data_IF_373133678666
#
_entry.id   IF_373133678666
#
_cell.length_a   1.000
_cell.length_b   1.000
_cell.length_c   1.000
_cell.angle_alpha   90.00
_cell.angle_beta   90.00
_cell.angle_gamma   90.00
#
_symmetry.space_group_name_H-M   'P 1'
#
loop_
_entity.id
_entity.type
_entity.pdbx_description
1 polymer ?
#
# COMPACT_ATOMS: atom_id res chain seq x y z
N UNK A 1 -7.38 -6.33 -17.72
CA UNK A 1 -6.10 -6.31 -16.76
C UNK A 1 -6.15 -6.41 -15.63
N UNK A 2 -7.30 -5.98 -14.86
CA UNK A 2 -7.18 -5.93 -12.98
C UNK A 2 -7.37 -7.65 -12.89
N UNK A 3 -8.30 -8.83 -13.70
CA UNK A 3 -7.97 -10.34 -13.52
C UNK A 3 -7.02 -10.74 -13.63
N UNK A 4 -6.15 -9.88 -14.85
CA UNK A 4 -4.72 -10.39 -14.56
C UNK A 4 -3.86 -10.34 -14.01
N UNK A 5 -3.31 -8.92 -13.32
CA UNK A 5 -2.85 -8.73 -12.29
C UNK A 5 -3.26 -9.43 -10.84
N UNK A 6 -4.48 -10.35 -10.46
CA UNK A 6 -5.26 -11.20 -9.50
C UNK A 6 -4.42 -12.40 -9.90
N UNK A 7 -4.58 -12.35 -10.77
CA UNK A 7 -4.65 -14.17 -11.08
C UNK A 7 -3.14 -14.70 -11.23
N UNK A 8 -1.86 -13.51 -11.54
CA UNK A 8 -0.23 -13.97 -11.32
C UNK A 8 0.26 -13.95 -9.83
N UNK A 9 -0.61 -13.17 -9.15
CA UNK A 9 0.05 -13.54 -7.48
C UNK A 9 -0.35 -15.00 -6.89
N UNK A 10 -1.82 -15.61 -7.30
CA UNK A 10 -2.10 -16.98 -7.14
C UNK A 10 -0.98 -17.86 -7.75
N UNK A 11 -0.96 -17.53 -9.08
CA UNK A 11 0.33 -18.25 -9.80
C UNK A 11 1.40 -18.16 -9.41
N UNK A 12 2.35 -17.08 -9.29
CA UNK A 12 3.65 -17.10 -8.85
C UNK A 12 4.11 -17.35 -7.25
N UNK A 13 2.67 -16.90 -6.26
CA UNK A 13 3.01 -16.88 -5.21
C UNK A 13 4.06 -16.50 -4.36
N UNK A 14 4.17 -14.81 -4.97
CA UNK A 14 5.38 -14.77 -4.39
C UNK A 14 5.57 -14.53 -2.81
N UNK A 15 7.05 -14.70 -2.36
CA UNK A 15 7.58 -14.77 -0.97
C UNK A 15 7.94 -13.19 -0.48
N UNK A 16 6.71 -12.87 0.29
CA UNK A 16 6.87 -11.56 0.51
C UNK A 16 7.90 -10.80 2.31
N UNK A 17 8.87 -10.28 2.08
CA UNK A 17 9.38 -9.82 3.38
C UNK A 17 8.37 -8.37 3.82
N UNK A 18 8.21 -8.87 5.12
CA UNK A 18 7.35 -7.52 5.87
C UNK A 18 7.86 -7.31 7.43
N UNK A 19 7.92 -6.23 7.05
CA UNK A 19 8.81 -5.11 8.01
C UNK A 19 7.85 -4.31 8.63
N UNK A 20 6.94 -4.61 9.33
CA UNK A 20 5.65 -3.93 9.40
C UNK A 20 5.40 -3.51 11.25
N UNK A 21 4.30 -3.14 11.16
CA UNK A 21 4.01 -2.51 12.61
C UNK A 21 3.07 -3.91 13.41
N UNK A 22 3.50 -3.93 14.75
CA UNK A 22 3.12 -4.91 15.82
C UNK A 22 1.26 -4.90 16.27
N UNK A 23 1.17 -3.72 15.51
CA UNK A 23 -0.62 -3.62 15.69
C UNK A 23 -1.31 -4.41 15.04
N UNK A 24 -0.53 -4.42 13.52
CA UNK A 24 -1.67 -5.42 12.54
C UNK A 24 -0.99 -6.36 11.92
N UNK A 25 0.72 -7.20 12.57
CA UNK A 25 1.42 -7.66 11.51
C UNK A 25 0.60 -9.21 11.71
N UNK A 26 0.04 -9.46 12.33
CA UNK A 26 -0.95 -10.78 11.78
C UNK A 26 -1.84 -10.53 10.67
N UNK A 27 -2.85 -10.04 10.73
CA UNK A 27 -3.47 -9.15 10.15
C UNK A 27 -2.70 -9.19 8.38
N UNK A 28 -1.61 -8.09 8.40
CA UNK A 28 -0.98 -8.25 7.41
C UNK A 28 -0.41 -9.73 6.51
N UNK A 29 -0.51 -10.51 7.89
CA UNK A 29 0.33 -11.72 7.30
C UNK A 29 -0.82 -12.62 6.12
N UNK A 30 -1.97 -12.60 7.22
CA UNK A 30 -3.35 -13.87 7.07
C UNK A 30 -3.86 -12.81 5.75
N UNK A 31 -3.47 -11.21 5.35
CA UNK A 31 -3.74 -10.57 4.06
C UNK A 31 -2.82 -11.51 2.78
N UNK A 32 -1.42 -11.38 2.76
CA UNK A 32 -1.02 -11.80 1.94
C UNK A 32 -1.40 -13.32 1.75
N UNK A 33 -1.69 -14.56 2.65
CA UNK A 33 -2.36 -15.73 2.45
C UNK A 33 -3.15 -15.80 1.09
N UNK A 34 -4.33 -14.96 1.99
CA UNK A 34 -5.63 -14.93 1.51
C UNK A 34 -5.42 -14.30 0.00
N UNK A 35 -4.66 -13.71 -0.56
CA UNK A 35 -4.25 -13.86 -2.17
C UNK A 35 -3.80 -14.49 -2.68
N UNK A 36 -3.01 -15.14 -1.89
CA UNK A 36 -2.71 -16.47 -2.79
C UNK A 36 -0.96 -16.14 -2.30
N UNK A 37 0.13 -15.24 -1.89
CA UNK A 37 1.15 -15.09 -1.65
C UNK A 37 1.56 -15.78 -0.59
N UNK A 38 3.07 -15.77 0.04
CA UNK A 38 3.50 -15.71 1.10
C UNK A 38 4.16 -15.01 1.88
N UNK A 39 3.69 -14.34 3.06
CA UNK A 39 4.68 -13.83 4.38
C UNK A 39 5.76 -14.01 4.71
N UNK A 40 7.08 -13.65 5.04
CA UNK A 40 7.77 -13.44 6.23
C UNK A 40 7.81 -12.15 6.86
N UNK A 41 7.52 -12.28 8.05
CA UNK A 41 7.59 -11.77 8.96
C UNK A 41 8.89 -11.18 9.41
N UNK A 42 9.68 -10.82 9.35
CA UNK A 42 11.41 -10.71 10.05
C UNK A 42 11.77 -9.12 9.87
N UNK A 43 11.96 -8.66 11.60
CA UNK A 43 12.51 -7.23 11.88
C UNK A 43 13.58 -7.11 12.57
N UNK A 44 14.57 -8.05 12.58
CA UNK A 44 16.20 -7.99 13.41
C UNK A 44 17.24 -7.89 12.19
N UNK A 45 17.81 -7.07 12.94
CA UNK A 45 18.95 -6.52 11.76
C UNK A 45 19.79 -7.32 11.35
N UNK A 46 20.13 -8.52 11.64
CA UNK A 46 20.85 -9.46 11.75
C UNK A 46 20.93 -10.41 10.93
N UNK A 47 19.40 -10.71 10.37
CA UNK A 47 18.74 -11.51 9.54
C UNK A 47 18.18 -10.70 8.55
N UNK A 48 17.68 -9.58 8.53
CA UNK A 48 16.65 -9.11 7.09
C UNK A 48 17.04 -8.92 6.00
N UNK A 49 18.95 -8.91 5.99
CA UNK A 49 19.35 -9.24 4.71
C UNK A 49 19.18 -10.59 3.85
N UNK A 50 19.59 -11.69 4.65
CA UNK A 50 19.38 -13.08 4.38
C UNK A 50 17.91 -13.17 3.98
N UNK A 51 17.02 -12.72 4.70
CA UNK A 51 15.71 -12.85 4.19
C UNK A 51 15.02 -12.06 3.25
N UNK A 52 15.82 -11.02 2.73
CA UNK A 52 15.29 -10.37 1.52
C UNK A 52 15.77 -10.99 0.59
N UNK A 53 17.13 -11.71 0.72
CA UNK A 53 17.71 -12.64 -0.12
C UNK A 53 17.09 -13.74 -0.97
N UNK A 54 16.11 -14.23 -0.12
CA UNK A 54 15.12 -15.43 -0.31
C UNK A 54 13.95 -14.81 -1.00
N UNK A 55 13.19 -13.51 -0.26
CA UNK A 55 12.30 -12.62 -0.79
C UNK A 55 11.86 -12.48 -1.92
N UNK A 56 10.87 -12.40 -2.77
CA UNK A 56 10.94 -11.65 -4.24
C UNK A 56 10.17 -10.29 -4.33
N UNK A 57 9.89 -9.63 -2.99
CA UNK A 57 9.64 -8.27 -2.58
C UNK A 57 9.27 -7.97 -0.95
N UNK A 58 8.98 -6.54 -1.09
CA UNK A 58 9.58 -6.16 0.70
C UNK A 58 8.71 -4.78 0.87
N UNK A 59 7.43 -5.13 2.17
CA UNK A 59 6.85 -3.80 2.70
C UNK A 59 7.31 -3.65 3.61
N UNK A 60 7.50 -2.43 3.54
CA UNK A 60 7.91 -1.54 4.71
C UNK A 60 6.89 -0.47 5.31
N UNK A 61 6.72 -0.68 6.43
CA UNK A 61 5.26 -0.01 7.35
C UNK A 61 5.88 0.57 8.74
N UNK A 62 6.40 2.06 8.74
CA UNK A 62 6.32 2.81 9.69
C UNK A 62 5.53 2.82 10.94
N UNK A 63 4.67 2.25 11.11
CA UNK A 63 3.59 2.02 12.10
C UNK A 63 3.58 2.45 13.53
N UNK A 64 4.84 1.69 14.16
CA UNK A 64 5.79 1.51 15.47
C UNK A 64 6.40 1.10 14.96
N UNK A 65 7.24 2.82 15.35
CA UNK A 65 8.80 3.05 15.21
C UNK A 65 9.60 2.55 16.61
N UNK A 66 10.93 2.01 16.73
CA UNK A 66 11.80 2.01 17.29
C UNK A 66 13.59 1.81 16.94
N UNK A 67 14.40 2.28 17.38
CA UNK A 67 16.09 2.29 16.90
C UNK A 67 16.31 1.09 16.22
N UNK A 68 15.80 -0.25 16.32
CA UNK A 68 16.10 -1.48 15.69
C UNK A 68 15.33 -1.52 14.31
N UNK A 69 14.27 -1.37 14.53
CA UNK A 69 13.51 -1.74 12.88
C UNK A 69 13.80 -0.69 12.50
N UNK A 70 14.08 0.62 12.20
CA UNK A 70 14.57 1.41 11.95
C UNK A 70 16.15 0.99 10.71
N UNK A 71 16.77 0.72 11.51
CA UNK A 71 17.80 0.26 10.67
C UNK A 71 17.72 -1.13 10.10
N UNK A 72 17.15 -2.08 10.38
CA UNK A 72 16.59 -2.76 9.88
C UNK A 72 15.88 -2.75 8.21
N UNK A 73 14.54 -1.46 8.26
CA UNK A 73 14.37 -1.13 7.30
C UNK A 73 15.37 -0.65 6.01
N UNK A 74 16.27 0.10 6.78
CA UNK A 74 17.23 0.29 5.75
C UNK A 74 18.05 -0.62 5.44
N UNK A 75 18.52 -1.65 5.74
CA UNK A 75 19.24 -2.50 5.71
C UNK A 75 18.63 -3.26 4.32
N UNK A 76 17.08 -4.10 4.59
CA UNK A 76 16.32 -4.34 3.68
C UNK A 76 15.74 -4.13 2.73
N UNK A 77 15.80 -2.87 2.53
CA UNK A 77 15.40 -2.01 1.56
C UNK A 77 16.64 -1.67 0.36
N UNK A 78 18.14 -1.35 1.22
CA UNK A 78 18.73 -1.49 0.56
C UNK A 78 19.42 -2.98 -0.49
N UNK A 79 19.19 -4.31 0.83
CA UNK A 79 19.10 -5.14 -0.45
C UNK A 79 18.36 -5.70 -1.73
N UNK A 80 17.10 -5.01 -1.17
CA UNK A 80 15.90 -5.33 -2.13
C UNK A 80 16.12 -4.23 -3.58
N UNK A 81 16.65 -3.52 -3.14
CA UNK A 81 17.22 -2.95 -4.39
C UNK A 81 18.16 -3.16 -5.48
N UNK A 82 19.74 -3.92 -4.56
CA UNK A 82 20.38 -4.43 -5.02
C UNK A 82 19.99 -5.88 -5.96
N UNK A 83 18.84 -6.44 -5.52
CA UNK A 83 18.19 -7.81 -6.10
C UNK A 83 17.47 -7.11 -6.96
N UNK A 84 17.08 -5.90 -6.67
CA UNK A 84 15.99 -5.69 -8.29
C UNK A 84 14.12 -5.96 -7.79
N UNK A 85 14.23 -6.06 -6.19
CA UNK A 85 13.00 -6.43 -6.00
C UNK A 85 12.08 -5.50 -5.74
N UNK A 86 11.07 -5.67 -5.85
CA UNK A 86 9.77 -4.87 -5.73
C UNK A 86 9.59 -4.30 -4.13
N UNK A 87 9.81 -2.92 -3.68
CA UNK A 87 9.45 -2.16 -2.55
C UNK A 87 8.35 -1.33 -2.10
N UNK A 88 7.61 -1.92 -1.60
CA UNK A 88 6.47 -0.58 -0.97
C UNK A 88 6.97 -0.45 0.38
N UNK A 89 6.57 1.53 0.44
CA UNK A 89 6.81 1.94 1.74
C UNK A 89 5.36 2.96 2.25
N UNK A 90 4.83 1.89 3.40
CA UNK A 90 3.72 3.07 3.71
C UNK A 90 4.08 4.06 5.07
N UNK A 91 4.07 4.65 4.91
CA UNK A 91 4.62 5.90 5.80
C UNK A 91 3.30 6.30 6.80
N UNK A 92 2.85 5.35 7.65
CA UNK A 92 2.41 5.17 8.73
C UNK A 92 2.50 6.59 9.75
N UNK A 93 1.63 7.83 9.78
CA UNK A 93 1.45 8.83 10.49
C UNK A 93 2.66 9.60 10.25
N UNK A 94 3.25 9.69 9.40
CA UNK A 94 4.33 10.82 9.16
C UNK A 94 3.34 12.36 9.05
N UNK A 95 4.75 13.24 9.91
CA UNK A 95 4.42 13.95 9.82
C UNK A 95 3.38 14.01 11.62
N UNK A 96 2.84 13.33 11.88
CA UNK A 96 2.42 13.16 13.63
C UNK A 96 4.17 12.97 14.27
N UNK A 97 5.37 12.91 13.97
CA UNK A 97 6.30 13.56 15.08
C UNK A 97 7.44 12.92 14.21
N UNK A 98 8.82 14.11 14.58
CA UNK A 98 9.74 13.86 14.20
C UNK A 98 10.15 12.77 13.84
N UNK A 99 10.18 11.54 14.29
CA UNK A 99 10.91 10.28 14.51
C UNK A 99 10.27 10.12 13.11
N UNK A 100 8.65 9.61 13.41
CA UNK A 100 8.60 8.91 12.05
C UNK A 100 8.81 10.37 10.09
N UNK A 101 8.84 11.40 10.30
CA UNK A 101 8.95 12.54 9.40
C UNK A 101 10.13 11.93 8.69
N UNK A 102 11.37 11.92 9.75
CA UNK A 102 12.77 11.96 9.67
C UNK A 102 13.56 10.25 9.24
N UNK A 103 12.75 9.77 9.84
CA UNK A 103 12.80 8.68 9.50
C UNK A 103 12.12 8.06 7.99
N UNK A 104 11.08 8.60 7.69
CA UNK A 104 10.12 8.14 5.96
C UNK A 104 11.20 9.41 4.71
N UNK A 105 11.88 10.34 5.15
CA UNK A 105 12.56 10.82 4.55
C UNK A 105 13.93 10.03 3.89
N UNK A 106 14.94 9.73 5.19
CA UNK A 106 15.80 8.87 5.84
C UNK A 106 15.67 7.13 4.23
N UNK A 107 14.51 6.89 4.62
CA UNK A 107 14.34 5.64 3.46
C UNK A 107 13.49 5.83 2.57
N UNK A 108 13.41 7.58 2.41
CA UNK A 108 13.05 7.91 0.61
C UNK A 108 14.57 7.81 -0.08
N UNK A 109 15.79 8.50 0.93
CA UNK A 109 16.90 8.75 0.21
C UNK A 109 17.89 7.41 0.49
N UNK A 110 17.39 6.39 0.56
CA UNK A 110 18.46 5.17 1.00
C UNK A 110 18.05 4.14 -0.12
N UNK A 111 16.33 4.15 -0.07
CA UNK A 111 15.73 3.13 -0.68
C UNK A 111 14.92 3.54 -2.09
N UNK A 112 15.03 2.82 -3.11
CA UNK A 112 13.82 3.25 -4.27
C UNK A 112 12.38 2.12 -3.70
N UNK A 113 11.59 3.10 -3.88
CA UNK A 113 10.46 2.28 -3.61
C UNK A 113 9.62 2.23 -5.09
N UNK A 114 9.00 1.22 -5.46
CA UNK A 114 8.41 0.62 -6.41
C UNK A 114 6.86 1.74 -5.99
N UNK A 115 6.54 1.21 -5.16
CA UNK A 115 4.88 1.69 -4.74
C UNK A 115 4.91 2.67 -2.95
N UNK A 116 4.48 4.18 -3.09
CA UNK A 116 4.64 4.56 -1.75
C UNK A 116 2.77 5.11 -1.61
N UNK A 117 2.67 4.24 -0.51
CA UNK A 117 1.38 4.30 -0.37
C UNK A 117 0.90 5.14 1.35
N UNK A 118 -0.28 6.15 0.88
CA UNK A 118 -0.31 6.87 1.92
C UNK A 118 -1.74 7.34 1.83
N UNK A 119 -2.51 8.09 3.34
CA UNK A 119 -3.67 8.95 3.16
C UNK A 119 -2.94 10.26 2.51
N UNK A 120 -3.57 11.11 1.98
CA UNK A 120 -3.55 12.81 1.71
C UNK A 120 -2.74 13.36 2.29
N UNK A 121 -3.01 13.33 3.55
CA UNK A 121 -1.83 14.16 4.49
C UNK A 121 -0.57 13.70 4.70
N UNK A 122 -0.25 12.02 4.99
CA UNK A 122 0.85 11.28 4.54
C UNK A 122 1.33 11.60 3.14
N UNK A 123 1.18 11.41 2.53
CA UNK A 123 1.53 12.47 1.10
C UNK A 123 1.48 13.59 0.68
N UNK A 124 1.07 14.29 0.82
CA UNK A 124 1.47 15.83 1.58
C UNK A 124 2.82 16.39 1.98
N UNK A 125 2.93 15.64 3.27
CA UNK A 125 4.06 15.75 4.35
C UNK A 125 5.16 15.18 3.58
N UNK A 126 5.49 14.07 2.91
CA UNK A 126 6.76 13.21 1.99
C UNK A 126 6.94 14.42 0.91
N UNK A 127 5.87 14.77 0.23
CA UNK A 127 6.04 16.09 -1.08
C UNK A 127 7.03 17.19 -0.77
N UNK A 128 6.18 17.40 0.68
CA UNK A 128 7.05 19.01 1.55
C UNK A 128 8.65 18.47 1.87
N UNK A 129 8.53 17.22 1.93
CA UNK A 129 10.18 16.75 2.89
C UNK A 129 11.26 16.43 2.28
N UNK A 130 10.72 15.99 0.49
CA UNK A 130 11.84 16.22 -0.41
C UNK A 130 12.25 17.09 -1.27
N UNK A 131 11.45 18.65 -0.70
CA UNK A 131 12.50 19.72 -0.96
C UNK A 131 12.46 20.48 -2.25
N UNK A 132 11.51 21.31 -2.47
CA UNK A 132 11.38 22.22 -3.71
C UNK A 132 9.75 23.18 -3.71
N UNK A 133 8.82 22.48 -3.51
CA UNK A 133 7.65 23.21 -3.40
C UNK A 133 7.02 23.35 -2.10
N UNK A 134 7.70 24.41 -1.56
CA UNK A 134 7.14 25.35 -0.71
C UNK A 134 6.00 26.03 -1.58
N UNK A 135 4.43 25.92 -1.40
CA UNK A 135 3.55 26.75 -1.83
C UNK A 135 2.33 26.36 -2.26
N UNK A 136 2.87 25.65 -3.81
CA UNK A 136 1.90 24.96 -4.53
C UNK A 136 0.82 23.54 -3.96
N UNK A 137 2.14 22.42 -3.32
CA UNK A 137 1.76 21.29 -3.08
C UNK A 137 1.25 21.78 -1.16
N UNK A 138 1.14 22.63 -0.42
CA UNK A 138 0.62 22.68 1.20
C UNK A 138 -0.59 22.97 1.08
N UNK A 139 -1.50 23.36 -0.35
CA UNK A 139 -2.73 24.50 -0.39
C UNK A 139 -3.79 23.38 -0.82
N UNK A 140 -3.25 21.80 -1.47
CA UNK A 140 -4.13 20.52 -1.52
C UNK A 140 -5.12 20.20 -0.17
N UNK A 141 -6.22 19.98 -0.55
CA UNK A 141 -6.74 19.91 0.42
C UNK A 141 -7.00 18.67 0.97
N UNK A 142 -6.78 18.15 2.63
CA UNK A 142 -6.37 16.89 3.46
C UNK A 142 -7.90 15.89 3.18
N UNK A 143 -8.79 15.94 1.91
CA UNK A 143 -9.66 15.23 1.76
C UNK A 143 -9.56 15.10 0.10
N UNK A 144 -9.76 13.78 -0.55
CA UNK A 144 -10.27 13.50 -1.62
C UNK A 144 -11.62 13.60 -2.38
N UNK A 145 -12.28 14.25 -2.68
CA UNK A 145 -13.44 14.91 -3.27
C UNK A 145 -13.54 14.94 -4.41
N UNK A 146 -14.80 14.58 -5.35
CA UNK A 146 -14.92 14.76 -6.76
C UNK A 146 -14.66 16.50 -7.44
N UNK A 147 -14.89 17.28 -6.00
CA UNK A 147 -14.58 18.70 -6.68
C UNK A 147 -13.30 19.16 -6.70
N UNK A 148 -12.31 18.31 -6.17
CA UNK A 148 -10.88 18.97 -5.96
C UNK A 148 -10.44 17.90 -6.77
N UNK A 149 -10.97 16.61 -7.18
CA UNK A 149 -9.74 15.45 -7.67
C UNK A 149 -9.06 15.62 -8.84
N UNK A 150 -9.35 16.46 -9.86
CA UNK A 150 -8.54 16.88 -11.01
C UNK A 150 -7.06 17.54 -10.89
N UNK A 151 -7.22 18.16 -9.06
CA UNK A 151 -6.22 18.43 -8.54
C UNK A 151 -5.21 17.87 -7.62
N UNK A 152 -5.64 17.37 -7.05
CA UNK A 152 -5.18 15.88 -6.39
C UNK A 152 -4.72 14.75 -7.35
N UNK A 153 -5.26 14.92 -8.42
CA UNK A 153 -4.57 13.95 -9.14
C UNK A 153 -3.05 14.00 -10.04
N UNK A 154 -3.69 15.22 -10.71
CA UNK A 154 -2.18 16.34 -10.84
C UNK A 154 -1.35 16.63 -9.44
N UNK A 155 -1.34 16.44 -8.50
CA UNK A 155 -0.25 16.91 -7.26
C UNK A 155 0.16 15.24 -7.36
N UNK A 156 -0.69 14.36 -7.10
CA UNK A 156 0.06 12.95 -7.21
C UNK A 156 0.64 12.24 -8.32
N UNK A 157 0.42 12.83 -9.48
CA UNK A 157 1.27 12.52 -10.71
C UNK A 157 2.56 13.23 -10.69
N UNK A 158 2.68 14.74 -10.20
CA UNK A 158 3.90 15.13 -9.71
C UNK A 158 4.76 14.55 -8.48
N UNK A 159 4.44 14.04 -7.48
CA UNK A 159 4.96 13.43 -6.86
C UNK A 159 5.47 12.24 -7.29
N UNK A 160 4.74 11.08 -7.84
CA UNK A 160 5.43 10.26 -8.51
C UNK A 160 6.42 10.68 -9.80
N UNK A 161 6.51 11.49 -10.57
CA UNK A 161 7.30 11.90 -11.33
C UNK A 161 9.01 12.41 -10.26
N UNK A 162 8.43 12.58 -9.01
CA UNK A 162 9.92 12.99 -8.49
C UNK A 162 10.17 11.83 -7.75
N UNK A 163 9.54 11.24 -7.24
CA UNK A 163 9.78 9.71 -6.85
C UNK A 163 10.17 8.92 -7.60
N UNK A 164 9.69 8.79 -8.84
CA UNK A 164 9.86 7.50 -9.87
C UNK A 164 9.25 6.58 -9.31
N UNK A 165 8.27 6.56 -8.46
CA UNK A 165 7.64 5.29 -7.64
C UNK A 165 5.68 5.57 -7.92
N UNK A 166 4.93 4.36 -8.11
CA UNK A 166 3.76 4.75 -8.40
C UNK A 166 3.25 5.22 -6.35
N UNK A 167 2.24 6.12 -6.51
CA UNK A 167 2.00 6.89 -5.77
C UNK A 167 0.43 6.01 -5.25
N UNK A 168 0.13 5.71 -4.44
CA UNK A 168 -1.28 5.07 -3.77
C UNK A 168 -1.76 5.90 -2.87
N UNK A 169 -2.42 6.74 -2.98
CA UNK A 169 -3.16 7.82 -2.04
C UNK A 169 -4.28 6.98 -1.43
N UNK A 170 -5.28 6.78 -0.58
CA UNK A 170 -6.42 6.30 0.12
C UNK A 170 -7.22 7.25 0.81
N UNK A 171 -8.08 7.08 0.63
CA UNK A 171 -9.32 8.03 0.91
C UNK A 171 -10.98 7.78 0.80
N UNK A 172 -11.70 8.83 0.79
CA UNK A 172 -13.19 8.35 0.60
C UNK A 172 -13.26 7.64 -1.38
N UNK A 173 -12.20 8.71 -2.45
CA UNK A 173 -11.51 8.37 -3.24
C UNK A 173 -10.14 8.11 -3.58
N UNK A 174 -9.96 6.80 -4.07
CA UNK A 174 -8.56 6.14 -3.88
C UNK A 174 -7.94 6.70 -5.28
N UNK A 175 -6.64 7.16 -5.12
CA UNK A 175 -6.02 7.68 -6.50
C UNK A 175 -4.51 6.56 -6.67
N UNK A 176 -4.38 6.41 -7.84
CA UNK A 176 -3.00 5.01 -7.77
C UNK A 176 -2.56 5.74 -9.16
N UNK A 177 -1.28 6.29 -8.89
CA UNK A 177 -0.73 7.11 -10.32
C UNK A 177 0.59 6.80 -10.58
N UNK A 178 1.29 6.76 -11.74
CA UNK A 178 2.70 7.22 -12.25
C UNK A 178 2.75 9.01 -12.33
N UNK A 179 3.59 9.22 -12.87
CA UNK A 179 4.20 10.20 -13.84
C UNK A 179 3.24 10.64 -14.61
N UNK A 180 2.23 9.91 -15.51
CA UNK A 180 2.20 9.99 -16.44
C UNK A 180 0.07 9.67 -16.69
N UNK A 181 -0.06 8.62 -15.52
CA UNK A 181 -1.66 7.67 -15.83
C UNK A 181 -1.81 7.78 -14.32
N UNK A 182 -3.18 8.27 -14.26
CA UNK A 182 -3.55 7.69 -12.83
C UNK A 182 -5.15 7.02 -12.96
N UNK A 183 -5.37 6.33 -11.71
CA UNK A 183 -6.56 5.27 -11.71
C UNK A 183 -7.11 5.79 -10.38
N UNK A 184 -8.23 6.28 -10.48
CA UNK A 184 -9.33 6.94 -9.54
C UNK A 184 -10.21 6.34 -9.21
N UNK A 185 -10.79 5.53 -8.11
CA UNK A 185 -10.95 4.30 -7.63
C UNK A 185 -11.97 4.46 -6.68
N UNK A 186 -13.42 4.13 -7.03
CA UNK A 186 -14.41 4.26 -5.94
C UNK A 186 -15.33 3.32 -5.39
N UNK A 187 -14.54 2.16 -4.97
CA UNK A 187 -14.34 1.07 -4.18
C UNK A 187 -14.24 1.43 -2.77
N UNK A 188 -15.12 0.50 -2.09
CA UNK A 188 -14.63 0.39 -0.76
C UNK A 188 -16.33 1.10 0.74
N UNK A 189 -15.86 0.65 1.53
CA UNK A 189 -17.19 1.32 2.38
C UNK A 189 -16.99 1.86 3.22
N UNK A 190 -17.41 2.60 3.97
CA UNK A 190 -17.19 3.83 4.96
C UNK A 190 -16.89 2.98 6.32
N UNK A 191 -16.93 1.82 6.85
CA UNK A 191 -17.28 0.72 7.73
C UNK A 191 -15.62 0.47 7.64
N UNK A 192 -14.81 0.56 6.73
CA UNK A 192 -13.50 0.10 6.76
C UNK A 192 -12.74 0.79 7.27
N UNK A 193 -12.79 2.25 7.82
CA UNK A 193 -12.27 3.39 8.78
C UNK A 193 -12.88 2.84 10.10
N UNK A 194 -13.51 2.08 10.10
CA UNK A 194 -13.80 1.57 12.04
C UNK A 194 -12.70 -0.07 12.34
N UNK A 195 -12.24 -0.14 11.27
CA UNK A 195 -11.18 -1.33 11.89
C UNK A 195 -9.73 -0.68 11.51
N UNK A 196 -8.96 -1.09 12.37
CA UNK A 196 -7.44 -0.92 12.93
C UNK A 196 -6.67 -1.75 11.50
N UNK A 197 -5.70 -0.88 11.04
CA UNK A 197 -5.06 -1.94 9.80
C UNK A 197 -5.49 -1.69 8.42
N UNK A 198 -7.21 -1.61 8.29
CA UNK A 198 -7.15 -1.87 6.50
C UNK A 198 -5.96 -1.38 5.98
N UNK A 199 -5.31 -0.33 5.85
CA UNK A 199 -4.33 0.93 5.18
C UNK A 199 -2.95 -0.34 5.63
N UNK A 200 -2.79 -0.94 6.38
CA UNK A 200 -1.24 -1.81 6.50
C UNK A 200 -1.51 -2.81 6.10
N UNK A 201 -2.69 -3.63 5.75
CA UNK A 201 -2.90 -5.02 4.77
C UNK A 201 -3.07 -4.53 3.63
N UNK A 202 -3.45 -3.57 3.21
CA UNK A 202 -3.75 -2.76 1.45
C UNK A 202 -2.12 -2.56 1.43
N UNK A 203 -1.40 -2.50 2.18
CA UNK A 203 0.43 -2.16 1.81
C UNK A 203 0.79 -3.63 1.45
N UNK A 204 0.67 -3.94 2.65
CA UNK A 204 1.26 -6.17 2.62
C UNK A 204 0.82 -6.37 1.25
N UNK A 205 -1.33 -6.06 0.70
CA UNK A 205 -1.73 -6.75 -0.45
C UNK A 205 -1.09 -5.81 -1.60
N UNK A 206 -0.50 -4.82 -2.17
CA UNK A 206 0.01 -3.75 -2.36
C UNK A 206 1.33 -4.34 -2.42
N UNK A 207 1.90 -4.69 -1.99
CA UNK A 207 3.62 -6.02 -2.29
C UNK A 207 3.53 -7.03 -2.85
N UNK A 208 2.69 -7.93 -2.39
CA UNK A 208 2.00 -8.70 -3.15
C UNK A 208 1.72 -8.80 -4.71
N UNK A 209 1.12 -7.75 -4.77
CA UNK A 209 0.82 -7.25 -6.67
C UNK A 209 1.93 -6.85 -7.71
N UNK A 210 2.30 -6.13 -6.63
CA UNK A 210 3.82 -5.52 -8.07
C UNK A 210 4.54 -6.25 -7.72
N UNK A 211 4.96 -7.40 -6.62
CA UNK A 211 6.19 -8.90 -6.83
C UNK A 211 5.51 -9.42 -8.01
N UNK A 212 4.43 -9.92 -8.01
CA UNK A 212 3.85 -10.93 -9.21
C UNK A 212 3.67 -10.32 -10.13
N UNK A 213 3.66 -8.56 -10.86
CA UNK A 213 4.02 -8.00 -12.14
C UNK A 213 4.76 -7.18 -11.89
N UNK A 214 5.99 -7.03 -12.20
CA UNK A 214 7.22 -6.38 -11.60
C UNK A 214 7.10 -5.29 -12.93
N UNK A 215 6.47 -5.87 -14.13
CA UNK A 215 6.65 -4.88 -15.51
C UNK A 215 4.84 -3.96 -15.90
N UNK A 216 4.54 -4.16 -14.65
CA UNK A 216 2.92 -3.01 -14.27
C UNK A 216 2.68 -3.06 -13.52
N UNK A 217 3.62 -2.16 -12.42
CA UNK A 217 3.65 -1.65 -11.39
C UNK A 217 2.46 -0.31 -10.94
N UNK A 218 1.83 -0.30 -11.69
CA UNK A 218 0.77 0.66 -11.89
C UNK A 218 -0.49 0.14 -11.88
N UNK A 219 -0.69 -0.51 -12.86
CA UNK A 219 -2.14 -1.82 -12.49
C UNK A 219 -1.88 -2.64 -11.49
N UNK A 220 -0.90 -3.00 -11.35
CA UNK A 220 -0.27 -4.49 -10.03
C UNK A 220 -1.18 -3.14 -8.76
N UNK A 221 -0.83 -2.07 -8.79
CA UNK A 221 -0.81 -1.42 -7.47
C UNK A 221 -2.51 -0.84 -7.30
N UNK A 222 -3.07 -0.65 -8.68
CA UNK A 222 -4.37 -0.31 -8.42
C UNK A 222 -5.42 -1.36 -8.47
N UNK A 223 -4.95 -2.66 -9.07
CA UNK A 223 -5.83 -3.86 -8.70
C UNK A 223 -5.10 -4.28 -7.38
N UNK A 224 -4.56 -3.91 -6.71
CA UNK A 224 -4.97 -4.39 -5.48
C UNK A 224 -5.32 -3.33 -4.19
N UNK A 225 -5.60 -2.05 -4.41
CA UNK A 225 -6.60 -0.97 -3.73
C UNK A 225 -7.97 -1.20 -4.47
N UNK A 226 -8.05 -1.68 -5.99
CA UNK A 226 -9.48 -2.10 -6.02
C UNK A 226 -10.06 -3.49 -5.38
N UNK A 227 -8.96 -4.81 -5.68
CA UNK A 227 -9.56 -5.80 -4.38
C UNK A 227 -10.09 -5.25 -3.09
N UNK A 228 -8.88 -4.83 -2.58
CA UNK A 228 -9.26 -4.20 -0.81
C UNK A 228 -10.64 -3.51 -0.41
N UNK A 229 -11.11 -2.62 -1.56
CA UNK A 229 -12.08 -1.69 -1.83
C UNK A 229 -13.33 -2.79 -1.96
N UNK A 230 -13.54 -3.61 -3.11
CA UNK A 230 -14.60 -4.26 -3.02
C UNK A 230 -14.33 -5.34 -2.14
N UNK A 231 -13.55 -5.99 -1.06
CA UNK A 231 -13.57 -6.89 -0.47
C UNK A 231 -14.27 -6.54 0.68
N UNK A 232 -13.96 -4.90 1.09
CA UNK A 232 -14.59 -4.12 2.28
C UNK A 232 -15.97 -3.53 1.71
N UNK A 233 -16.50 -3.83 0.56
CA UNK A 233 -17.99 -3.95 -0.06
C UNK A 233 -18.44 -4.98 0.41
N UNK A 234 -17.50 -6.65 -0.16
CA UNK A 234 -18.47 -7.97 0.16
C UNK A 234 -18.63 -7.98 1.21
N UNK A 235 -17.94 -8.19 2.03
CA UNK A 235 -17.75 -7.96 3.88
C UNK A 235 -18.89 -7.27 4.59
N UNK A 236 -18.83 -5.95 4.38
CA UNK A 236 -20.12 -5.41 4.63
C UNK A 236 -21.13 -6.41 4.16
N UNK A 237 -21.61 -6.93 3.25
CA UNK A 237 -23.09 -7.72 2.47
C UNK A 237 -23.30 -8.58 3.15
N UNK A 238 -22.29 -8.96 4.32
CA UNK A 238 -22.11 -10.44 4.97
C UNK A 238 -22.36 -10.34 5.89
N UNK A 239 -22.54 -8.79 6.31
CA UNK A 239 -23.00 -8.82 8.19
C UNK A 239 -23.93 -8.68 8.33
N UNK A 240 -24.39 -9.17 9.86
CA UNK A 240 -25.62 -9.36 10.23
C UNK A 240 -25.86 -7.92 11.16
N UNK A 241 -27.11 -7.90 11.78
CA UNK A 241 -26.84 -6.73 13.01
C UNK A 241 -26.27 -6.93 14.40
N UNK A 242 -25.99 -8.18 15.00
CA UNK A 242 -25.05 -8.98 15.88
C UNK A 242 -23.41 -8.92 15.27
N UNK A 243 -23.02 -8.49 14.19
CA UNK A 243 -21.89 -8.35 13.88
C UNK A 243 -21.02 -7.46 14.18
N UNK A 244 -19.52 -6.87 14.27
CA UNK A 244 -19.25 -5.83 14.54
C UNK A 244 -17.57 -5.57 13.73
N UNK A 245 -17.43 -4.82 14.10
CA UNK A 245 -16.14 -4.71 13.66
C UNK A 245 -14.55 -5.56 13.77
N UNK A 246 -14.98 -6.59 14.28
CA UNK A 246 -14.08 -7.52 14.71
C UNK A 246 -14.10 -8.65 13.36
N UNK A 247 -15.51 -9.18 13.12
CA UNK A 247 -16.07 -9.96 12.46
C UNK A 247 -15.87 -8.99 11.07
N UNK A 248 -16.70 -7.99 10.77
CA UNK A 248 -16.04 -6.70 9.46
C UNK A 248 -14.33 -7.32 9.15
N UNK A 249 -13.47 -7.17 9.82
CA UNK A 249 -12.27 -7.39 9.38
C UNK A 249 -11.84 -8.51 8.99
N UNK A 250 -12.21 -9.91 9.82
CA UNK A 250 -12.18 -11.25 9.03
C UNK A 250 -12.35 -11.33 7.81
N UNK A 251 -14.31 -10.96 7.76
CA UNK A 251 -14.95 -11.07 6.10
C UNK A 251 -14.35 -10.37 5.32
N UNK A 252 -13.24 -9.56 5.31
CA UNK A 252 -12.59 -8.59 4.37
C UNK A 252 -11.34 -9.52 4.10
N UNK A 253 -10.87 -10.00 4.83
CA UNK A 253 -9.99 -11.54 4.71
C UNK A 253 -10.32 -12.40 3.88
N UNK A 254 -11.56 -12.71 4.35
CA UNK A 254 -12.46 -14.19 3.58
C UNK A 254 -12.50 -13.62 2.22
N UNK A 255 -12.91 -12.14 2.06
CA UNK A 255 -13.64 -11.97 0.78
C UNK A 255 -12.11 -12.02 -0.27
N UNK A 256 -10.60 -11.44 0.31
CA UNK A 256 -9.66 -11.34 -0.64
C UNK A 256 -9.76 -13.28 -1.08
N UNK A 257 -9.69 -14.06 0.35
CA UNK A 257 -9.41 -15.31 0.10
C UNK A 257 -10.18 -16.05 -1.36
N UNK A 258 -11.48 -15.67 -0.81
CA UNK A 258 -12.63 -16.28 -1.94
C UNK A 258 -12.27 -15.41 -3.24
N UNK A 259 -12.19 -14.08 -3.80
CA UNK A 259 -11.89 -13.42 -4.74
C UNK A 259 -11.17 -14.40 -5.99
N UNK A 260 -11.56 -14.22 -6.81
CA UNK A 260 -10.92 -14.05 -8.35
C UNK A 260 -10.68 -13.48 -8.97
N UNK A 261 -9.84 -13.65 -10.12
CA UNK A 261 -9.77 -12.20 -11.14
C UNK A 261 -10.88 -11.73 -11.98
N UNK A 262 -11.85 -12.58 -11.75
CA UNK A 262 -13.28 -12.40 -12.95
C UNK A 262 -14.14 -11.43 -12.25
N UNK A 263 -14.29 -11.82 -10.98
CA UNK A 263 -15.15 -10.95 -10.17
C UNK A 263 -14.53 -9.52 -9.29
N UNK A 264 -12.88 -9.77 -9.29
CA UNK A 264 -12.35 -8.45 -8.89
C UNK A 264 -12.68 -7.48 -10.42
N UNK A 265 -12.21 -7.94 -12.02
CA UNK A 265 -12.79 -7.27 -13.21
C UNK A 265 -14.06 -6.70 -13.27
N UNK A 266 -15.04 -7.76 -12.82
CA UNK A 266 -16.08 -6.93 -12.84
C UNK A 266 -16.79 -6.27 -11.30
N UNK A 267 -16.38 -6.22 -10.28
CA UNK A 267 -17.04 -5.49 -9.56
C UNK A 267 -15.88 -3.84 -9.15
N UNK A 268 -14.78 -4.07 -9.73
CA UNK A 268 -13.85 -2.65 -10.00
C UNK A 268 -14.57 -1.71 -10.65
N UNK A 269 -14.82 -0.50 -10.10
CA UNK A 269 -15.30 0.90 -9.71
C UNK A 269 -14.25 1.78 -9.92
N UNK A 270 -13.49 2.53 -11.27
CA UNK A 270 -12.34 3.10 -11.39
C UNK A 270 -12.74 4.20 -12.68
N UNK A 271 -12.17 4.97 -12.77
CA UNK A 271 -11.60 5.54 -13.96
C UNK A 271 -10.63 6.21 -14.24
N UNK A 272 -9.77 6.11 -15.47
CA UNK A 272 -8.26 6.54 -16.02
C UNK A 272 -8.46 7.98 -16.13
N UNK A 273 -7.31 8.63 -15.68
CA UNK A 273 -7.48 10.09 -16.02
C UNK A 273 -5.65 10.43 -16.39
#
# INVERSE_FOLDING_TARGET
>A
MLKQMFDQVREKSPLIHNITNYVTVNDCANMVLACGASPIMADDKEEVAEIQTICAGLNINIGTLNSRTIESMKIAGTRANELGHPAVLDPVGVGASTLRTSTANELLKAVKFTVIRGNISEIKTLAVGTGTTKGVDADIADRVTEENLDEVVAFVKRFAGRTGAVIAVTGAIDIVADAKKAYCIYNGHPMMSSITGTGCQLSALTAAFVTANQEHPLEAAAAAVCAMGLAGEIAHERLTPQDGNATYRNYIIDAIYHMDGNELEHGAKFEVK
#
